data_IF_558545050463
#
_entry.id   IF_558545050463
#
_cell.length_a   1.000
_cell.length_b   1.000
_cell.length_c   1.000
_cell.angle_alpha   90.00
_cell.angle_beta   90.00
_cell.angle_gamma   90.00
#
_symmetry.space_group_name_H-M   'P 1'
#
loop_
_entity.id
_entity.type
_entity.pdbx_description
1 polymer ?
#
# COMPACT_ATOMS: atom_id res chain seq x y z
N UNK A 1 -10.55 17.46 -4.81
CA UNK A 1 -10.60 16.47 -4.11
C UNK A 1 -9.25 16.42 -3.25
N UNK A 2 -9.18 16.42 -1.89
CA UNK A 2 -7.87 16.42 -1.27
C UNK A 2 -7.61 15.53 -0.31
N UNK A 3 -6.85 14.68 -1.07
CA UNK A 3 -6.46 13.49 -0.12
C UNK A 3 -5.36 13.51 0.73
N UNK A 4 -6.36 13.97 2.08
CA UNK A 4 -5.30 13.84 3.43
C UNK A 4 -5.02 12.25 3.66
N UNK A 5 -3.80 11.83 3.70
CA UNK A 5 -3.31 10.79 4.29
C UNK A 5 -2.61 11.58 6.14
N UNK A 6 -4.27 11.41 6.66
CA UNK A 6 -3.82 11.18 8.36
C UNK A 6 -3.08 9.86 8.65
N UNK A 7 -1.59 10.09 8.56
CA UNK A 7 -0.76 9.10 9.23
C UNK A 7 -0.24 9.07 10.43
N UNK A 8 -1.01 8.02 11.14
CA UNK A 8 -0.92 7.75 12.20
C UNK A 8 0.21 6.64 12.63
N UNK A 9 0.76 7.10 13.61
CA UNK A 9 1.92 6.51 14.16
C UNK A 9 1.80 4.96 14.10
N UNK A 10 0.69 4.61 13.93
CA UNK A 10 0.32 2.83 13.35
C UNK A 10 -0.40 3.12 11.98
N UNK A 11 0.07 2.21 11.13
CA UNK A 11 -0.51 2.00 9.51
C UNK A 11 -1.42 1.53 10.31
N UNK A 12 -2.67 2.02 9.89
CA UNK A 12 -4.09 1.30 9.78
C UNK A 12 -4.17 0.54 8.62
N UNK A 13 -3.56 -1.04 8.68
CA UNK A 13 -4.41 -1.86 8.14
C UNK A 13 -5.43 -2.43 7.27
N UNK A 14 -6.63 -2.00 8.51
CA UNK A 14 -7.56 -2.14 7.94
C UNK A 14 -8.40 -0.96 7.17
N UNK A 15 -8.31 0.44 7.17
CA UNK A 15 -8.85 1.26 6.46
C UNK A 15 -7.77 2.04 5.59
N UNK A 16 -6.31 2.40 5.80
CA UNK A 16 -5.80 2.44 4.85
C UNK A 16 -5.33 2.16 3.58
N UNK A 17 -5.07 0.81 3.67
CA UNK A 17 -4.29 -0.25 3.29
C UNK A 17 -5.44 -0.64 2.12
N UNK A 18 -6.56 -0.99 2.67
CA UNK A 18 -7.56 -1.35 1.04
C UNK A 18 -7.41 -0.12 0.50
N UNK A 19 -7.83 0.91 1.20
CA UNK A 19 -8.38 2.16 0.12
C UNK A 19 -7.32 2.60 -1.04
N UNK A 20 -6.05 2.56 -0.22
CA UNK A 20 -5.23 2.72 -1.03
C UNK A 20 -4.49 2.01 -2.30
N UNK A 21 -5.09 0.43 -2.24
CA UNK A 21 -4.68 -0.85 -3.24
C UNK A 21 -5.85 -0.58 -4.20
N UNK A 22 -7.13 0.00 -4.29
CA UNK A 22 -8.24 0.16 -4.48
C UNK A 22 -7.87 1.66 -5.01
N UNK A 23 -7.66 2.64 -5.09
CA UNK A 23 -7.04 3.93 -5.49
C UNK A 23 -5.55 3.36 -6.70
N UNK A 24 -4.59 2.43 -6.33
CA UNK A 24 -3.71 2.38 -7.12
C UNK A 24 -4.74 1.29 -8.32
N UNK A 25 -5.40 0.56 -7.93
CA UNK A 25 -6.37 -0.47 -8.76
C UNK A 25 -7.18 0.70 -10.35
N UNK A 26 -7.92 1.16 -9.74
CA UNK A 26 -8.55 2.19 -10.37
C UNK A 26 -7.50 2.82 -10.94
N UNK A 27 -6.34 3.34 -11.02
CA UNK A 27 -4.83 4.30 -11.40
C UNK A 27 -4.46 3.22 -12.62
N UNK A 28 -4.32 1.86 -12.36
CA UNK A 28 -3.90 0.78 -13.34
C UNK A 28 -4.93 0.18 -14.59
N UNK A 29 -6.28 0.46 -14.28
CA UNK A 29 -7.29 0.28 -15.00
C UNK A 29 -8.16 1.57 -16.28
N UNK A 30 -7.32 2.84 -15.60
CA UNK A 30 -7.50 4.02 -16.05
C UNK A 30 -6.48 4.20 -17.20
N UNK A 31 -5.13 3.39 -17.24
CA UNK A 31 -4.24 3.77 -18.11
C UNK A 31 -4.58 3.64 -19.65
N UNK A 32 -4.98 2.31 -19.84
CA UNK A 32 -5.49 2.64 -21.43
C UNK A 32 -6.54 2.85 -21.81
N UNK A 33 -7.64 3.46 -20.90
CA UNK A 33 -8.17 5.04 -21.39
C UNK A 33 -7.62 5.53 -21.51
N UNK A 34 -6.72 6.63 -20.88
CA UNK A 34 -5.77 7.50 -21.13
C UNK A 34 -4.89 7.27 -22.51
N UNK A 35 -4.26 6.39 -22.44
CA UNK A 35 -3.64 5.76 -23.69
C UNK A 35 -4.76 6.03 -25.34
N UNK A 36 -5.96 5.97 -24.97
CA UNK A 36 -6.71 5.56 -26.13
C UNK A 36 -7.48 7.50 -26.19
N UNK A 37 -7.65 8.33 -25.24
CA UNK A 37 -8.58 9.03 -24.88
C UNK A 37 -7.62 10.55 -24.52
N UNK A 38 -6.45 10.66 -24.06
CA UNK A 38 -5.64 11.51 -23.78
C UNK A 38 -4.37 11.63 -24.58
N UNK A 39 -3.89 10.82 -25.24
CA UNK A 39 -2.75 10.45 -26.52
C UNK A 39 -1.41 10.11 -25.48
N UNK A 40 -1.42 9.87 -24.62
CA UNK A 40 -0.24 9.31 -23.93
C UNK A 40 0.07 7.85 -24.46
N UNK A 41 1.46 7.81 -24.56
CA UNK A 41 1.92 6.86 -25.56
C UNK A 41 2.79 5.24 -24.79
N UNK A 42 3.09 4.95 -25.84
CA UNK A 42 3.12 3.09 -24.93
C UNK A 42 4.09 3.52 -23.89
N UNK A 43 5.20 4.53 -24.35
CA UNK A 43 6.29 4.54 -22.98
C UNK A 43 6.23 5.21 -21.88
N UNK A 44 4.70 6.29 -22.09
CA UNK A 44 4.39 6.76 -20.94
C UNK A 44 3.23 5.97 -19.64
N UNK A 45 2.51 4.88 -21.04
CA UNK A 45 1.81 3.44 -20.13
C UNK A 45 3.03 2.78 -18.98
N UNK A 46 3.84 2.27 -20.18
CA UNK A 46 4.61 1.57 -19.09
C UNK A 46 5.40 2.27 -17.70
N UNK A 47 6.02 3.32 -18.06
CA UNK A 47 6.54 4.01 -16.96
C UNK A 47 5.72 4.07 -15.68
N UNK A 48 3.88 4.81 -15.64
CA UNK A 48 3.38 5.07 -14.80
C UNK A 48 2.71 3.51 -14.37
N UNK A 49 2.81 2.13 -15.10
CA UNK A 49 2.82 0.84 -15.07
C UNK A 49 3.89 0.07 -13.85
N UNK A 50 5.12 0.82 -14.30
CA UNK A 50 6.53 0.53 -13.47
C UNK A 50 6.10 1.46 -12.08
N UNK A 51 5.92 2.78 -12.16
CA UNK A 51 5.63 3.21 -10.81
C UNK A 51 4.53 2.96 -9.76
N UNK A 52 3.77 2.24 -10.46
CA UNK A 52 2.35 1.82 -9.99
C UNK A 52 2.32 0.26 -9.32
N UNK A 53 3.32 -0.18 -9.84
CA UNK A 53 4.10 -1.63 -9.50
C UNK A 53 4.47 -0.99 -8.04
N UNK A 54 5.25 -0.53 -8.48
CA UNK A 54 6.57 -0.23 -6.97
C UNK A 54 5.56 0.23 -6.24
N UNK A 55 4.33 0.94 -6.00
CA UNK A 55 3.74 1.54 -4.77
C UNK A 55 3.07 0.06 -4.54
N UNK A 56 2.92 -0.67 -5.17
CA UNK A 56 2.15 -1.94 -4.58
C UNK A 56 3.40 -2.84 -3.53
N UNK A 57 4.35 -2.39 -4.10
CA UNK A 57 5.22 -3.76 -3.37
C UNK A 57 5.92 -2.63 -2.13
N UNK A 58 6.10 -1.46 -1.94
CA UNK A 58 6.14 -0.54 -0.76
C UNK A 58 4.95 -1.00 -0.05
N UNK A 59 3.58 -0.83 -0.26
CA UNK A 59 2.18 -1.51 0.30
C UNK A 59 2.82 -2.55 1.47
N UNK A 60 3.29 -3.77 0.06
CA UNK A 60 3.37 -5.16 0.94
C UNK A 60 4.05 -5.46 1.83
N UNK A 61 5.72 -4.30 1.35
CA UNK A 61 6.93 -4.33 2.66
C UNK A 61 6.29 -3.56 3.97
N UNK A 62 5.32 -2.37 3.98
CA UNK A 62 4.80 -1.89 4.83
C UNK A 62 3.46 -2.68 6.13
N UNK A 63 3.05 -3.95 5.17
CA UNK A 63 2.00 -4.75 5.97
C UNK A 63 2.55 -6.16 6.33
N UNK A 64 4.04 -6.51 5.88
CA UNK A 64 4.96 -6.91 6.23
C UNK A 64 5.49 -6.62 7.71
N UNK A 65 6.45 -5.31 7.92
CA UNK A 65 6.42 -4.54 8.43
C UNK A 65 5.95 -5.22 9.81
N UNK A 66 4.57 -4.66 9.48
CA UNK A 66 3.45 -4.36 10.85
C UNK A 66 2.89 -6.15 11.13
N UNK A 67 2.98 -6.36 10.44
CA UNK A 67 2.93 -7.80 10.99
C UNK A 67 4.17 -8.49 11.83
N UNK A 68 5.26 -8.42 11.27
CA UNK A 68 6.76 -8.79 11.71
C UNK A 68 6.69 -8.29 13.31
N UNK A 69 6.25 -6.65 13.36
CA UNK A 69 6.14 -6.13 14.65
C UNK A 69 5.03 -6.64 15.72
N UNK A 70 3.86 -6.94 15.04
CA UNK A 70 3.14 -7.57 15.79
C UNK A 70 3.12 -9.18 16.35
N UNK A 71 4.05 -9.22 15.79
CA UNK A 71 4.19 -10.67 16.15
C UNK A 71 5.33 -10.73 17.37
N UNK A 72 6.34 -9.84 17.44
CA UNK A 72 7.15 -9.74 18.26
C UNK A 72 6.57 -8.83 19.84
N UNK A 73 5.59 -8.60 19.67
CA UNK A 73 4.87 -7.63 20.55
C UNK A 73 4.35 -9.07 21.44
N UNK A 74 3.64 -9.63 20.85
CA UNK A 74 2.72 -10.76 21.49
C UNK A 74 3.79 -11.78 21.60
N UNK A 75 5.20 -12.02 21.19
CA UNK A 75 5.74 -13.28 21.72
C UNK A 75 6.64 -12.31 23.29
N UNK A 76 6.77 -11.07 23.04
CA UNK A 76 7.56 -10.52 24.41
C UNK A 76 6.59 -10.62 25.93
N UNK A 77 4.97 -10.07 25.15
CA UNK A 77 4.06 -10.29 26.41
C UNK A 77 3.88 -12.11 27.09
N UNK A 78 3.62 -13.26 25.85
CA UNK A 78 3.85 -14.26 26.11
C UNK A 78 5.18 -14.75 27.28
N UNK A 79 6.14 -13.99 26.99
CA UNK A 79 7.07 -14.19 27.86
C UNK A 79 7.36 -14.02 28.82
N UNK A 80 6.79 -12.77 28.94
CA UNK A 80 6.63 -11.88 30.44
C UNK A 80 5.77 -12.32 31.44
N UNK A 81 4.88 -13.14 30.85
CA UNK A 81 3.21 -13.78 31.66
C UNK A 81 3.73 -15.15 32.01
N UNK A 82 4.72 -16.01 31.28
CA UNK A 82 5.55 -16.83 32.30
C UNK A 82 6.46 -16.93 32.96
N UNK A 83 6.90 -15.34 33.39
CA UNK A 83 7.88 -14.92 34.50
C UNK A 83 7.47 -14.35 35.19
N UNK A 84 5.77 -13.79 35.77
CA UNK A 84 5.33 -14.13 36.92
C UNK A 84 4.06 -14.85 37.35
#
# INVERSE_FOLDING_TARGET
MQLTFDIADELDLTNEIPSTLNAISALVLALPYFKKHAGINDATVMSASYFLAGAIDDVAQAVRDYADKKISEQREELTQRREQ
#
